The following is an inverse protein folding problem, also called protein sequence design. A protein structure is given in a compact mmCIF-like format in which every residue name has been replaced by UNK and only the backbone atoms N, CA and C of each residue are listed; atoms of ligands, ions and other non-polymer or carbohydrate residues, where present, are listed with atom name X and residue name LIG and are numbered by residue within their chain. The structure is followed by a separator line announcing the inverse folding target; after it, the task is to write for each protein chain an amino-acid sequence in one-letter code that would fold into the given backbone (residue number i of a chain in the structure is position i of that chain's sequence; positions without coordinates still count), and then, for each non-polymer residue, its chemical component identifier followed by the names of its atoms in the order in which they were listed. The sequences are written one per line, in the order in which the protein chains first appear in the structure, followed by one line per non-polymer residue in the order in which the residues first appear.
data_IF_845010402956
#
_entry.id   IF_845010402956
#
_cell.length_a   1.000
_cell.length_b   1.000
_cell.length_c   1.000
_cell.angle_alpha   90.00
_cell.angle_beta   90.00
_cell.angle_gamma   90.00
#
_symmetry.space_group_name_H-M   'P 1'
#
loop_
_entity.id
_entity.type
_entity.pdbx_description
1 polymer ?
#
# COMPACT_ATOMS: atom_id res chain seq x y z
N UNK A 1 -16.46 0.70 -11.41
CA UNK A 1 -15.41 0.83 -10.28
C UNK A 1 -15.24 2.72 -10.21
N UNK A 2 -15.29 2.78 -9.01
CA UNK A 2 -14.80 3.97 -8.65
C UNK A 2 -13.53 4.36 -8.31
N UNK A 3 -12.68 5.41 -8.72
CA UNK A 3 -11.24 5.28 -8.16
C UNK A 3 -11.28 6.95 -7.91
N UNK A 4 -10.45 6.88 -6.29
CA UNK A 4 -10.22 8.34 -5.82
C UNK A 4 -8.72 8.37 -5.94
N UNK A 5 -8.34 9.61 -6.54
CA UNK A 5 -6.94 9.44 -6.60
C UNK A 5 -6.80 10.86 -6.68
N UNK A 6 -5.63 11.36 -5.78
CA UNK A 6 -5.26 13.26 -6.07
C UNK A 6 -3.93 13.58 -7.04
N UNK A 7 -3.58 12.15 -7.34
CA UNK A 7 -2.35 12.37 -8.73
C UNK A 7 -0.77 12.84 -8.34
N UNK A 8 -1.08 13.00 -7.02
CA UNK A 8 0.43 13.27 -6.19
C UNK A 8 1.37 12.18 -6.65
N UNK A 9 1.04 11.44 -7.34
CA UNK A 9 2.25 10.25 -7.39
C UNK A 9 1.64 9.34 -8.26
N UNK A 10 0.60 8.92 -8.90
CA UNK A 10 -0.17 8.67 -9.42
C UNK A 10 -0.05 9.22 -10.89
N UNK A 11 -0.13 8.61 -11.92
CA UNK A 11 -0.26 8.94 -13.32
C UNK A 11 -1.63 8.35 -14.31
N UNK A 12 -2.47 9.24 -14.54
CA UNK A 12 -3.69 8.98 -15.00
C UNK A 12 -3.26 8.45 -16.02
N UNK A 13 -2.34 8.37 -17.09
CA UNK A 13 -2.22 7.58 -18.46
C UNK A 13 -2.05 6.11 -17.98
N UNK A 14 -1.63 5.68 -16.67
CA UNK A 14 -2.18 4.64 -16.30
C UNK A 14 -4.07 3.60 -16.45
N UNK A 15 -4.85 4.54 -16.26
CA UNK A 15 -5.94 4.50 -16.49
C UNK A 15 -6.47 4.72 -17.84
N UNK A 16 -6.05 5.09 -18.95
CA UNK A 16 -6.70 5.91 -20.08
C UNK A 16 -7.46 4.41 -20.79
N UNK A 17 -6.75 3.03 -20.98
CA UNK A 17 -7.43 1.98 -20.96
C UNK A 17 -8.65 1.34 -20.24
N UNK A 18 -9.09 1.91 -19.44
CA UNK A 18 -9.84 1.75 -18.79
C UNK A 18 -10.90 3.07 -18.36
N UNK A 19 -10.85 3.97 -19.01
CA UNK A 19 -11.37 5.04 -18.37
C UNK A 19 -13.03 5.24 -19.03
N UNK A 20 -13.65 4.68 -19.40
CA UNK A 20 -15.03 4.63 -20.00
C UNK A 20 -15.72 3.54 -19.03
N UNK A 21 -14.98 2.48 -18.42
CA UNK A 21 -15.21 1.61 -17.17
C UNK A 21 -15.46 1.88 -15.95
N UNK A 22 -14.58 3.35 -15.26
CA UNK A 22 -14.63 3.45 -14.39
C UNK A 22 -15.37 4.90 -14.02
N UNK A 23 -14.96 5.41 -13.02
CA UNK A 23 -16.11 6.62 -12.96
C UNK A 23 -14.86 7.06 -11.66
N UNK A 24 -14.01 8.27 -12.21
CA UNK A 24 -12.70 9.42 -11.72
C UNK A 24 -13.19 10.30 -10.76
N UNK A 25 -13.11 10.17 -9.63
CA UNK A 25 -13.06 10.91 -8.47
C UNK A 25 -11.54 11.87 -8.17
N UNK A 26 -11.42 13.40 -8.41
CA UNK A 26 -10.11 13.56 -8.21
C UNK A 26 -10.08 14.06 -6.81
N UNK A 27 -9.64 13.35 -5.57
CA UNK A 27 -9.68 13.97 -4.59
C UNK A 27 -7.95 13.79 -3.56
N UNK A 28 -8.32 14.27 -2.31
CA UNK A 28 -7.47 13.30 -1.36
C UNK A 28 -8.36 12.88 -0.31
N UNK A 29 -7.32 11.57 0.16
CA UNK A 29 -7.67 10.68 1.43
C UNK A 29 -7.95 11.43 2.66
N UNK A 30 -6.56 12.90 2.78
CA UNK A 30 -7.22 13.56 4.14
C UNK A 30 -8.57 14.25 3.96
N UNK A 31 -9.10 14.45 2.58
CA UNK A 31 -10.43 15.04 2.83
C UNK A 31 -12.24 14.15 3.36
N UNK A 32 -12.15 14.13 4.66
CA UNK A 32 -13.15 13.45 4.82
C UNK A 32 -14.54 13.00 4.17
N UNK A 33 -14.71 14.79 3.37
CA UNK A 33 -15.99 14.79 2.69
C UNK A 33 -15.96 14.07 1.43
N UNK A 34 -14.98 14.54 0.82
CA UNK A 34 -14.58 13.77 -1.10
C UNK A 34 -13.93 11.91 -0.07
N UNK A 35 -13.48 11.56 0.56
CA UNK A 35 -13.71 10.05 0.58
C UNK A 35 -15.11 9.57 1.08
N UNK A 36 -16.01 10.16 1.88
CA UNK A 36 -17.17 9.99 2.33
C UNK A 36 -17.75 9.81 0.85
N UNK A 37 -17.88 10.89 -0.19
CA UNK A 37 -18.68 10.69 -1.25
C UNK A 37 -18.20 9.47 -2.07
N UNK A 38 -16.90 9.14 -2.26
CA UNK A 38 -16.38 8.47 -2.98
C UNK A 38 -16.24 6.74 -2.59
N UNK A 39 -16.65 6.79 -1.04
CA UNK A 39 -17.07 5.37 -0.50
C UNK A 39 -18.50 5.12 -0.68
N UNK A 40 -19.58 6.02 -0.58
CA UNK A 40 -21.17 5.74 -0.76
C UNK A 40 -21.54 5.28 -1.79
N UNK A 41 -21.71 3.75 -1.50
CA UNK A 41 -22.92 2.86 -2.79
C UNK A 41 -21.36 1.95 -2.98
N UNK A 42 -20.14 1.37 -2.32
CA UNK A 42 -19.49 0.76 -2.79
C UNK A 42 -19.52 -0.49 -1.79
N UNK A 43 -19.34 -1.68 -2.41
CA UNK A 43 -19.24 -2.66 -1.82
C UNK A 43 -18.27 -3.00 -1.18
N UNK A 44 -16.96 -3.27 -1.83
CA UNK A 44 -15.39 -2.84 -1.42
C UNK A 44 -14.49 -1.71 -1.51
N UNK A 45 -13.57 -1.43 -1.00
CA UNK A 45 -12.74 -0.64 -1.23
C UNK A 45 -11.32 -1.60 -0.82
N UNK A 46 -10.81 -0.86 -2.11
CA UNK A 46 -9.02 -1.60 -1.96
C UNK A 46 -8.56 0.11 -1.75
N UNK A 47 -7.88 0.04 -0.53
CA UNK A 47 -7.54 1.11 -0.18
C UNK A 47 -5.46 1.15 -0.26
N UNK A 48 -5.25 1.90 -1.85
CA UNK A 48 -3.76 1.45 -2.02
C UNK A 48 -3.32 2.88 -1.50
N UNK A 49 -4.04 4.18 -1.81
CA UNK A 49 -3.61 5.29 -1.76
C UNK A 49 -2.53 5.56 -0.57
N UNK A 50 -1.42 6.04 -0.92
CA UNK A 50 -0.27 6.31 0.39
C UNK A 50 0.79 7.07 -0.57
N UNK A 51 1.86 7.62 0.66
CA UNK A 51 2.84 8.45 0.31
C UNK A 51 3.61 7.35 0.85
N UNK A 52 4.21 6.41 -0.21
CA UNK A 52 5.27 5.58 -0.27
C UNK A 52 6.61 6.19 -0.27
N UNK A 53 7.68 5.55 0.78
CA UNK A 53 9.22 6.07 0.90
C UNK A 53 9.17 6.53 1.83
N UNK A 54 10.31 5.99 2.16
CA UNK A 54 11.20 6.12 3.96
C UNK A 54 11.45 7.20 3.97
N UNK A 55 12.82 6.98 2.82
CA UNK A 55 13.40 8.76 3.10
C UNK A 55 12.60 10.14 3.29
N UNK A 56 11.39 10.08 2.13
CA UNK A 56 10.29 10.97 2.10
C UNK A 56 9.36 11.48 3.13
N UNK A 57 9.20 9.89 4.33
CA UNK A 57 8.82 10.15 5.38
C UNK A 57 9.42 10.81 6.40
N UNK A 58 11.13 10.59 6.29
CA UNK A 58 11.80 11.30 7.45
C UNK A 58 11.85 12.58 6.72
N UNK A 59 12.30 12.96 5.90
CA UNK A 59 11.75 14.51 5.65
C UNK A 59 10.83 15.12 5.80
N UNK A 60 9.62 14.66 5.42
CA UNK A 60 8.39 15.06 5.81
C UNK A 60 7.34 14.33 6.88
N UNK A 61 7.63 13.69 8.17
CA UNK A 61 6.68 12.64 8.75
C UNK A 61 5.08 13.39 8.58
N UNK A 62 5.02 14.77 8.88
CA UNK A 62 3.50 15.13 9.08
C UNK A 62 3.09 14.94 7.91
N UNK A 63 3.09 15.06 7.06
CA UNK A 63 2.42 14.39 5.23
C UNK A 63 2.41 13.47 5.01
N UNK A 64 3.26 12.81 5.36
CA UNK A 64 3.33 10.93 5.65
C UNK A 64 2.05 10.61 6.74
N UNK A 65 2.28 10.76 7.75
CA UNK A 65 1.12 10.61 8.98
C UNK A 65 -0.24 10.75 8.45
N UNK A 66 -0.44 12.46 7.96
CA UNK A 66 -2.00 12.72 7.36
C UNK A 66 -2.39 11.62 6.20
N UNK A 67 -1.45 11.20 5.54
CA UNK A 67 -2.03 10.85 4.03
C UNK A 67 -2.37 9.18 4.43
N UNK A 68 -1.43 8.46 5.21
CA UNK A 68 -1.18 7.23 5.65
C UNK A 68 -1.73 6.54 6.90
N UNK A 69 -1.85 7.40 7.60
CA UNK A 69 -2.74 7.28 8.53
C UNK A 69 -4.19 7.75 8.94
N UNK A 70 -4.25 8.94 8.63
CA UNK A 70 -5.25 9.88 8.92
C UNK A 70 -5.81 9.50 7.61
N UNK A 71 -5.42 9.14 6.61
CA UNK A 71 -6.41 8.81 5.58
C UNK A 71 -6.94 7.51 5.23
N UNK A 72 -6.15 6.80 5.91
CA UNK A 72 -7.05 5.30 6.20
C UNK A 72 -7.80 5.37 7.29
N UNK A 73 -7.61 6.40 8.58
CA UNK A 73 -8.96 6.15 9.13
C UNK A 73 -10.44 7.26 8.49
N UNK A 74 -9.80 7.87 8.05
CA UNK A 74 -11.38 8.37 7.09
C UNK A 74 -12.09 7.62 6.36
N UNK A 75 -10.72 6.71 5.58
CA UNK A 75 -11.58 5.79 4.68
C UNK A 75 -12.35 4.44 5.23
N UNK A 76 -12.05 4.11 7.09
CA UNK A 76 -12.30 3.17 7.37
C UNK A 76 -13.72 3.96 8.31
N UNK A 77 -14.21 5.21 8.47
CA UNK A 77 -15.21 6.10 9.31
C UNK A 77 -16.07 5.73 7.84
N UNK A 78 -15.86 6.57 6.77
CA UNK A 78 -16.70 6.66 5.70
C UNK A 78 -17.04 4.61 5.64
N UNK A 79 -16.48 4.17 5.03
CA UNK A 79 -16.84 2.35 5.21
C UNK A 79 -17.68 2.12 5.93
N UNK A 80 -17.58 2.49 7.01
CA UNK A 80 -18.35 1.77 8.23
C UNK A 80 -19.78 2.31 8.10
N UNK A 81 -20.04 3.60 8.24
CA UNK A 81 -20.93 4.77 7.90
C UNK A 81 -21.79 4.25 6.36
N UNK A 82 -21.42 3.89 5.62
CA UNK A 82 -21.77 3.39 4.34
C UNK A 82 -22.01 1.94 4.28
N UNK A 83 -21.68 1.05 5.24
CA UNK A 83 -21.97 -0.12 5.27
C UNK A 83 -21.41 -1.07 4.31
N UNK A 84 -19.74 -0.95 4.17
CA UNK A 84 -18.92 -1.57 3.14
C UNK A 84 -18.62 -3.00 3.49
N UNK A 85 -18.88 -3.59 2.90
CA UNK A 85 -18.77 -5.39 3.03
C UNK A 85 -17.27 -5.59 3.31
N UNK A 86 -16.30 -5.35 3.12
CA UNK A 86 -15.07 -5.08 3.13
C UNK A 86 -14.67 -3.85 2.67
N UNK A 87 -13.20 -3.42 3.60
CA UNK A 87 -11.97 -2.74 3.34
C UNK A 87 -10.73 -3.63 3.25
N UNK A 88 -9.75 -3.56 1.59
CA UNK A 88 -8.52 -4.05 2.31
C UNK A 88 -7.13 -3.13 2.03
N UNK A 89 -6.47 -3.27 2.78
CA UNK A 89 -5.90 -2.24 3.12
C UNK A 89 -4.15 -2.49 2.56
N UNK A 90 -3.54 -1.72 1.80
CA UNK A 90 -2.48 -2.08 1.17
C UNK A 90 -0.88 -1.25 2.67
N UNK A 91 -0.53 -2.75 3.22
CA UNK A 91 0.02 -2.43 4.50
C UNK A 91 1.45 -2.71 3.67
N UNK A 92 2.42 -2.94 4.33
CA UNK A 92 3.90 -2.86 4.67
C UNK A 92 4.78 -3.85 4.98
N UNK A 93 5.47 -4.59 4.35
CA UNK A 93 7.24 -5.30 5.12
C UNK A 93 7.56 -4.24 5.45
N UNK A 94 7.67 -2.71 5.56
CA UNK A 94 8.63 -1.72 6.67
C UNK A 94 8.11 -2.32 7.82
N UNK A 95 7.03 -3.03 8.60
CA UNK A 95 6.43 -2.88 9.66
C UNK A 95 7.18 -3.76 10.57
N UNK A 96 8.32 -4.84 10.13
CA UNK A 96 8.78 -5.77 10.67
C UNK A 96 10.42 -5.06 10.94
N UNK A 97 10.78 -4.33 10.71
CA UNK A 97 12.05 -3.01 10.66
C UNK A 97 13.39 -4.25 10.06
N UNK A 98 14.11 -3.95 10.94
CA UNK A 98 15.10 -4.77 11.16
C UNK A 98 15.87 -6.23 11.62
N UNK A 99 14.61 -6.53 11.83
CA UNK A 99 14.57 -8.29 12.58
C UNK A 99 15.52 -8.83 11.87
N UNK A 100 16.48 -9.27 12.23
CA UNK A 100 17.02 -10.38 11.72
C UNK A 100 16.28 -11.86 11.71
N UNK A 101 15.34 -11.92 12.19
CA UNK A 101 14.29 -13.29 11.92
C UNK A 101 14.31 -13.33 10.57
N UNK A 102 14.18 -14.65 9.70
CA UNK A 102 13.53 -15.19 8.39
C UNK A 102 12.93 -16.12 8.39
N UNK A 103 12.13 -16.94 7.65
CA UNK A 103 11.29 -16.07 7.21
C UNK A 103 10.49 -14.80 8.34
N UNK A 104 9.93 -13.42 7.51
CA UNK A 104 8.79 -13.10 8.37
C UNK A 104 8.12 -13.87 7.77
N UNK A 105 7.21 -13.79 9.29
CA UNK A 105 6.18 -13.84 9.47
C UNK A 105 5.23 -13.60 10.33
N UNK A 106 3.61 -13.06 9.81
CA UNK A 106 2.77 -12.33 10.90
C UNK A 106 2.68 -12.26 12.20
N UNK A 107 2.89 -13.17 12.69
CA UNK A 107 3.04 -13.33 14.74
C UNK A 107 3.89 -12.66 14.92
N UNK A 108 4.92 -12.16 13.61
CA UNK A 108 6.48 -11.48 14.93
C UNK A 108 5.61 -10.11 15.16
N UNK A 109 6.42 -10.06 16.45
CA UNK A 109 6.39 -8.40 16.42
C UNK A 109 6.61 -7.05 16.10
N UNK A 110 5.63 -6.17 15.66
CA UNK A 110 6.33 -5.37 14.42
C UNK A 110 7.00 -4.59 15.07
N UNK A 111 8.44 -3.92 14.99
CA UNK A 111 9.30 -2.83 15.00
C UNK A 111 9.66 -1.97 14.30
N UNK A 112 8.63 -1.20 13.83
CA UNK A 112 8.77 0.01 12.57
C UNK A 112 9.57 0.97 12.72
N UNK A 113 10.95 1.25 11.80
CA UNK A 113 12.13 2.19 11.84
C UNK A 113 11.88 3.68 10.97
N UNK A 114 10.40 3.62 10.46
CA UNK A 114 10.55 5.33 9.90
C UNK A 114 9.02 5.35 10.18
N UNK A 115 8.68 6.74 10.07
CA UNK A 115 7.45 7.60 10.28
C UNK A 115 6.68 7.09 9.15
N UNK A 116 7.39 6.21 7.58
CA UNK A 116 6.37 5.37 6.87
C UNK A 116 5.96 4.37 7.72
N UNK A 117 6.44 2.95 8.37
CA UNK A 117 6.40 2.24 8.74
C UNK A 117 5.72 2.32 9.87
N UNK A 118 5.67 3.27 11.04
CA UNK A 118 5.10 3.80 12.09
C UNK A 118 3.53 4.04 11.77
N UNK A 119 2.79 4.63 10.46
CA UNK A 119 1.65 5.25 9.77
C UNK A 119 1.19 4.02 9.50
N UNK A 120 1.91 2.78 8.76
CA UNK A 120 1.69 1.59 8.15
C UNK A 120 1.16 0.61 9.12
N UNK A 121 1.42 0.83 10.09
CA UNK A 121 1.34 0.06 11.25
C UNK A 121 0.44 0.37 12.38
N UNK A 122 0.13 1.76 12.33
CA UNK A 122 -1.11 2.55 13.35
C UNK A 122 -2.36 2.53 12.14
N UNK A 123 -2.23 2.14 11.01
CA UNK A 123 -3.77 1.89 9.80
C UNK A 123 -3.83 0.04 9.98
N UNK A 124 -2.93 -0.23 10.04
CA UNK A 124 -3.14 -2.01 10.72
C UNK A 124 -3.90 -1.76 11.81
N UNK A 125 -3.62 -1.56 12.99
CA UNK A 125 -4.19 -1.32 14.27
C UNK A 125 -5.92 -0.55 14.15
N UNK A 126 -5.90 0.20 13.46
CA UNK A 126 -7.28 0.82 12.77
C UNK A 126 -8.13 -0.06 11.95
N UNK A 127 -7.79 -0.41 10.93
CA UNK A 127 -8.07 -1.66 10.48
C UNK A 127 -8.63 -3.10 11.23
N UNK A 128 -7.73 -3.60 12.77
CA UNK A 128 -8.18 -4.68 13.37
C UNK A 128 -9.30 -4.15 14.50
N UNK A 129 -9.10 -2.85 14.94
CA UNK A 129 -9.86 -1.93 16.01
C UNK A 129 -11.49 -1.40 15.39
N UNK A 130 -11.53 -1.42 13.77
CA UNK A 130 -12.84 -1.27 13.42
C UNK A 130 -13.50 -2.80 13.43
N UNK A 131 -12.26 -3.43 13.25
CA UNK A 131 -13.09 -5.17 12.70
C UNK A 131 -13.64 -5.75 14.51
N UNK A 132 -12.97 -5.54 15.29
CA UNK A 132 -13.65 -5.76 16.63
C UNK A 132 -14.46 -4.87 17.53
N UNK A 133 -14.16 -3.55 16.93
CA UNK A 133 -15.42 -2.87 17.91
C UNK A 133 -16.96 -2.67 16.88
N UNK A 134 -16.80 -3.03 15.49
CA UNK A 134 -17.89 -2.56 14.10
C UNK A 134 -18.35 -3.85 13.81
N UNK A 135 -17.39 -5.24 14.22
CA UNK A 135 -18.27 -6.04 12.72
C UNK A 135 -17.34 -6.18 11.14
N UNK A 136 -16.94 -4.54 11.31
CA UNK A 136 -16.61 -4.68 9.73
C UNK A 136 -15.22 -5.46 9.59
N UNK A 137 -15.19 -6.13 8.15
CA UNK A 137 -14.20 -6.67 7.55
C UNK A 137 -13.12 -6.13 6.59
N UNK A 138 -12.18 -6.41 7.55
CA UNK A 138 -11.09 -5.76 7.48
C UNK A 138 -9.94 -6.24 7.23
N UNK A 139 -9.04 -6.47 5.95
CA UNK A 139 -7.79 -7.19 5.72
C UNK A 139 -6.74 -6.11 5.68
N UNK A 140 -5.24 -6.38 6.12
CA UNK A 140 -4.22 -6.07 5.68
C UNK A 140 -3.30 -6.70 4.93
N UNK A 141 -3.04 -6.02 3.92
CA UNK A 141 -1.53 -6.99 3.24
C UNK A 141 -0.52 -6.20 2.89
N UNK A 142 0.57 -7.17 3.77
CA UNK A 142 2.18 -6.06 3.97
C UNK A 142 2.95 -6.82 2.70
N UNK A 143 2.52 -5.92 1.86
CA UNK A 143 3.41 -6.21 0.62
C UNK A 143 5.07 -6.02 0.95
N UNK A 144 5.91 -6.77 0.08
CA UNK A 144 7.03 -7.43 0.04
C UNK A 144 7.40 -6.31 -1.12
N UNK A 145 8.85 -5.72 -1.88
CA UNK A 145 9.43 -5.63 -2.96
C UNK A 145 8.53 -5.29 -4.23
N UNK A 146 7.50 -4.91 -4.34
CA UNK A 146 6.55 -5.05 -5.72
C UNK A 146 7.02 -4.13 -6.38
N UNK A 147 7.12 -5.36 -7.68
CA UNK A 147 8.02 -4.29 -8.75
C UNK A 147 7.16 -5.20 -10.10
N UNK A 148 7.01 -4.36 -10.99
CA UNK A 148 6.02 -4.87 -12.31
C UNK A 148 6.12 -3.79 -13.06
N UNK A 149 4.98 -3.87 -14.24
CA UNK A 149 4.85 -2.75 -15.33
C UNK A 149 4.02 -1.66 -14.93
N UNK A 150 4.53 -0.14 -15.41
CA UNK A 150 4.35 0.90 -15.59
C UNK A 150 5.33 1.72 -13.59
N UNK A 151 6.07 0.79 -13.11
CA UNK A 151 6.92 1.59 -12.34
C UNK A 151 7.74 2.42 -12.32
N UNK A 152 7.77 3.77 -12.24
CA UNK A 152 8.21 4.64 -12.34
C UNK A 152 9.95 4.63 -11.95
N UNK A 153 10.67 4.95 -13.12
CA UNK A 153 12.32 4.83 -12.76
C UNK A 153 13.15 6.17 -12.26
N UNK A 154 11.93 7.55 -12.11
CA UNK A 154 12.47 8.59 -12.35
C UNK A 154 12.30 9.29 -11.06
N UNK A 155 12.60 8.63 -9.46
CA UNK A 155 12.43 9.66 -8.47
C UNK A 155 13.82 9.15 -7.85
N UNK A 156 14.49 10.21 -6.82
CA UNK A 156 15.36 9.51 -5.87
C UNK A 156 15.67 8.14 -5.12
N UNK A 157 13.99 8.12 -4.71
CA UNK A 157 13.18 6.92 -4.19
C UNK A 157 12.84 5.56 -4.99
N UNK A 158 13.22 5.69 -6.12
CA UNK A 158 12.98 4.36 -7.00
C UNK A 158 13.61 3.04 -6.30
N UNK A 159 12.93 1.94 -6.65
CA UNK A 159 13.01 1.27 -6.01
C UNK A 159 14.63 0.09 -7.27
N UNK A 160 15.34 -0.57 -6.59
CA UNK A 160 16.28 -1.06 -7.53
C UNK A 160 16.23 -1.52 -8.69
N UNK A 161 14.91 -2.57 -8.94
CA UNK A 161 14.59 -2.91 -10.01
C UNK A 161 14.20 -1.94 -11.56
N UNK A 162 13.64 -0.80 -11.49
CA UNK A 162 13.59 0.06 -12.09
C UNK A 162 14.77 0.54 -12.44
N UNK A 163 15.46 1.29 -11.53
CA UNK A 163 16.77 1.84 -11.47
C UNK A 163 17.86 0.98 -12.17
N UNK A 164 17.89 -0.37 -12.50
CA UNK A 164 18.79 -1.31 -13.11
C UNK A 164 18.16 -1.37 -14.26
N UNK A 165 17.42 -1.64 -14.40
CA UNK A 165 16.73 -1.92 -15.83
C UNK A 165 17.05 -0.02 -16.76
N UNK A 166 16.46 0.71 -16.03
CA UNK A 166 17.07 2.01 -16.96
C UNK A 166 18.17 2.12 -17.15
N UNK A 167 19.19 2.56 -16.13
CA UNK A 167 21.13 2.12 -16.37
C UNK A 167 21.24 1.36 -17.54
N UNK A 168 20.81 -0.10 -17.81
CA UNK A 168 21.29 -0.44 -18.69
C UNK A 168 20.52 -0.46 -19.91
N UNK A 169 19.70 -0.11 -20.08
CA UNK A 169 19.18 0.74 -21.37
C UNK A 169 19.71 1.82 -22.12
N UNK A 170 20.04 2.78 -21.02
CA UNK A 170 20.57 4.33 -21.36
C UNK A 170 22.66 3.30 -21.82
N UNK A 171 22.87 2.38 -21.03
CA UNK A 171 24.12 2.19 -21.48
C UNK A 171 24.85 1.81 -20.61
N UNK A 172 24.40 2.37 -19.32
CA UNK A 172 25.06 2.61 -18.15
C UNK A 172 25.29 1.69 -17.28
N UNK A 173 26.47 1.04 -16.53
CA UNK A 173 26.41 0.41 -15.15
C UNK A 173 25.67 0.77 -14.24
N UNK A 174 24.61 -0.26 -13.90
CA UNK A 174 23.86 -0.18 -12.78
C UNK A 174 24.53 0.45 -11.15
N UNK A 175 24.23 1.18 -10.65
CA UNK A 175 24.82 1.57 -9.30
C UNK A 175 24.00 1.21 -8.24
N UNK A 176 25.08 0.17 -7.63
CA UNK A 176 24.97 -0.83 -6.55
C UNK A 176 25.30 -0.01 -5.22
N UNK A 177 24.76 0.08 -4.35
CA UNK A 177 25.18 1.12 -2.84
C UNK A 177 24.85 -0.13 -1.55
N UNK A 178 26.36 0.09 -0.89
CA UNK A 178 26.70 -0.92 -0.09
C UNK A 178 28.09 -2.14 -0.85
N UNK A 179 27.64 -3.41 -0.36
CA UNK A 179 28.46 -4.29 -0.62
C UNK A 179 28.11 -5.15 -1.57
N UNK A 180 26.40 -5.04 -1.92
CA UNK A 180 25.73 -6.00 -2.92
C UNK A 180 25.16 -6.96 -2.22
N UNK A 181 25.23 -7.80 -1.31
CA UNK A 181 24.86 -8.84 -0.93
C UNK A 181 23.58 -8.21 -0.37
N UNK A 182 22.87 -7.49 -0.31
CA UNK A 182 21.51 -7.31 0.32
C UNK A 182 20.89 -8.39 -0.55
N UNK A 183 19.94 -9.03 0.10
CA UNK A 183 18.57 -9.79 -0.88
C UNK A 183 17.56 -9.19 -0.24
N UNK A 184 16.52 -9.43 -1.03
CA UNK A 184 15.68 -8.90 -1.32
C UNK A 184 14.10 -10.01 -1.52
N UNK A 185 13.17 -9.97 -1.35
CA UNK A 185 11.85 -10.81 -1.45
C UNK A 185 11.10 -9.59 -2.54
N UNK A 186 11.14 -10.50 -3.71
CA UNK A 186 10.19 -9.31 -4.98
C UNK A 186 9.21 -10.11 -5.10
N UNK A 187 7.96 -8.76 -5.45
CA UNK A 187 6.87 -9.85 -5.33
C UNK A 187 6.39 -8.95 -6.82
N UNK A 188 5.78 -9.28 -7.44
CA UNK A 188 5.49 -9.21 -9.14
C UNK A 188 4.00 -8.67 -9.24
N UNK A 189 3.60 -7.73 -9.38
CA UNK A 189 2.78 -6.82 -9.62
C UNK A 189 1.36 -7.81 -9.77
N UNK A 190 1.49 -8.92 -10.63
CA UNK A 190 -0.43 -9.88 -10.68
C UNK A 190 -0.34 -10.34 -9.67
N UNK A 191 0.56 -11.11 -8.73
CA UNK A 191 0.75 -11.71 -7.45
C UNK A 191 0.13 -10.76 -6.33
N UNK A 192 0.51 -9.63 -6.55
CA UNK A 192 -0.32 -8.45 -5.44
C UNK A 192 -1.56 -8.40 -5.79
N UNK A 193 -1.71 -8.01 -7.42
CA UNK A 193 -3.42 -7.96 -7.93
C UNK A 193 -4.37 -9.12 -7.24
N UNK A 194 -3.82 -10.16 -7.58
CA UNK A 194 -4.36 -11.68 -6.86
C UNK A 194 -4.65 -11.37 -5.57
N UNK A 195 -4.07 -11.20 -4.56
CA UNK A 195 -3.90 -11.39 -3.46
C UNK A 195 -5.24 -10.28 -2.83
N UNK A 196 -5.27 -9.18 -3.54
CA UNK A 196 -6.46 -7.89 -3.54
C UNK A 196 -7.76 -8.21 -3.77
N UNK A 197 -7.60 -9.30 -4.82
CA UNK A 197 -8.49 -9.87 -5.03
C UNK A 197 -9.38 -11.31 -4.04
N UNK A 198 -8.74 -11.99 -3.90
CA UNK A 198 -8.65 -12.99 -3.09
C UNK A 198 -9.41 -12.71 -1.73
N UNK A 199 -8.37 -11.00 -1.06
CA UNK A 199 -8.83 -10.36 -0.21
C UNK A 199 -10.24 -9.86 -0.07
N UNK A 200 -11.16 -9.94 -1.26
CA UNK A 200 -11.94 -9.46 -1.67
C UNK A 200 -13.23 -10.05 -1.62
N UNK A 201 -12.88 -11.28 -2.05
CA UNK A 201 -13.93 -12.63 -2.22
C UNK A 201 -13.43 -13.94 -1.40
N UNK A 202 -12.31 -13.93 -0.93
CA UNK A 202 -12.17 -14.80 -0.14
C UNK A 202 -12.89 -15.09 1.25
N UNK A 203 -12.98 -15.95 2.20
CA UNK A 203 -13.63 -16.47 3.15
C UNK A 203 -11.99 -15.77 4.27
N UNK A 204 -12.24 -14.21 4.62
CA UNK A 204 -10.90 -13.92 5.79
C UNK A 204 -12.16 -13.80 6.92
N UNK A 205 -10.94 -13.48 8.10
CA UNK A 205 -11.41 -13.49 9.48
C UNK A 205 -11.10 -11.48 9.83
N UNK A 206 -11.99 -10.62 10.16
CA UNK A 206 -12.15 -9.45 10.14
C UNK A 206 -10.70 -9.11 10.99
N UNK A 207 -9.87 -7.99 10.59
CA UNK A 207 -8.68 -7.41 11.24
C UNK A 207 -7.73 -8.21 10.78
N UNK A 208 -7.37 -9.06 10.08
CA UNK A 208 -6.35 -10.11 10.12
C UNK A 208 -5.44 -9.31 8.41
N UNK A 209 -4.17 -9.59 9.35
CA UNK A 209 -2.78 -9.34 8.76
C UNK A 209 -1.99 -10.43 7.83
N UNK A 210 -1.18 -10.18 6.56
CA UNK A 210 -1.20 -11.26 5.51
C UNK A 210 -0.08 -10.66 4.69
N UNK A 211 1.12 -11.24 4.69
CA UNK A 211 2.25 -11.32 4.07
C UNK A 211 1.91 -11.70 2.85
N UNK A 212 2.29 -10.69 1.48
CA UNK A 212 2.60 -11.15 0.26
C UNK A 212 3.28 -11.03 -0.13
N UNK A 213 4.41 -11.69 -0.54
CA UNK A 213 5.82 -12.48 -0.53
C UNK A 213 5.43 -13.34 -1.83
N UNK A 214 6.76 -13.46 -2.33
CA UNK A 214 7.06 -14.77 -3.19
C UNK A 214 7.80 -15.67 -2.03
N UNK A 215 8.19 -15.72 -0.88
CA UNK A 215 9.02 -16.68 0.00
C UNK A 215 10.83 -16.88 -0.14
N UNK A 216 11.09 -16.15 -1.07
CA UNK A 216 12.41 -16.37 -2.04
C UNK A 216 13.32 -15.51 -1.46
N UNK A 217 14.46 -15.50 -1.92
CA UNK A 217 15.44 -13.91 -1.79
C UNK A 217 16.14 -13.94 -2.87
#
# INVERSE_FOLDING_TARGET
VRVLDNFATGREENLHHVRERIELVRGDVRDAEVVDGAVRGMDFVLHQAVLASVPRSIADPSSNNQVNAQGTLNVLVAAHRHGVKRVVYASSSSVYGDSEQLPKVETMTPNPKSPYAVAKLAAEYYCRVFGELHGMTTVSLRYFNVFGARQVPGSQYSAVIPLFVKALLEGHPPTIHGDGEQSRDFTYITNVVNANLLACEGNVTAGRVYNIACGGR
#
